data_IF_594878920924
#
_entry.id   IF_594878920924
#
_cell.length_a   1.000
_cell.length_b   1.000
_cell.length_c   1.000
_cell.angle_alpha   90.00
_cell.angle_beta   90.00
_cell.angle_gamma   90.00
#
_symmetry.space_group_name_H-M   'P 1'
#
loop_
_entity.id
_entity.type
_entity.pdbx_description
1 polymer ?
#
# COMPACT_ATOMS: atom_id res chain seq x y z
N UNK A 1 26.09 21.02 -10.07
CA UNK A 1 25.00 20.93 -10.19
C UNK A 1 24.31 20.20 -8.84
N UNK A 2 23.84 20.11 -8.68
CA UNK A 2 22.58 19.21 -7.93
C UNK A 2 21.67 19.06 -8.03
N UNK A 3 21.06 18.08 -8.33
CA UNK A 3 19.73 17.77 -8.96
C UNK A 3 18.72 16.86 -8.02
N UNK A 4 17.92 17.61 -6.51
CA UNK A 4 17.62 16.84 -5.44
C UNK A 4 16.75 16.15 -5.63
N UNK A 5 16.00 15.51 -7.02
CA UNK A 5 15.01 14.47 -7.32
C UNK A 5 15.88 13.64 -7.96
N UNK A 6 17.21 13.66 -8.51
CA UNK A 6 17.82 12.75 -9.54
C UNK A 6 18.09 11.05 -8.85
N UNK A 7 17.73 11.31 -7.54
CA UNK A 7 17.81 9.62 -6.95
C UNK A 7 16.16 9.12 -7.15
N UNK A 8 15.22 9.97 -6.78
CA UNK A 8 14.32 9.81 -6.75
C UNK A 8 13.07 9.47 -8.22
N UNK A 9 13.26 8.40 -8.95
CA UNK A 9 12.80 8.22 -10.09
C UNK A 9 11.21 7.49 -10.42
N UNK A 10 10.82 7.28 -8.78
CA UNK A 10 9.50 6.78 -8.20
C UNK A 10 8.56 7.16 -9.34
N UNK A 11 7.49 6.93 -9.70
CA UNK A 11 6.08 7.01 -10.52
C UNK A 11 5.27 7.88 -9.49
N UNK A 12 5.34 9.12 -9.57
CA UNK A 12 3.60 9.29 -8.61
C UNK A 12 2.79 8.31 -8.46
N UNK A 13 2.07 8.33 -7.20
CA UNK A 13 0.64 7.72 -7.22
C UNK A 13 -0.16 8.87 -6.44
N UNK A 14 -1.25 8.91 -6.85
CA UNK A 14 -2.41 9.42 -6.16
C UNK A 14 -3.61 8.32 -5.01
N UNK A 15 -3.90 8.70 -4.05
CA UNK A 15 -5.08 7.66 -3.91
C UNK A 15 -5.88 7.53 -4.20
N UNK A 16 -6.41 8.34 -5.45
CA UNK A 16 -7.51 8.51 -6.69
C UNK A 16 -6.99 7.02 -7.52
N UNK A 17 -5.77 6.87 -8.06
CA UNK A 17 -5.42 6.10 -8.55
C UNK A 17 -5.73 4.64 -8.12
N UNK A 18 -5.53 4.54 -6.86
CA UNK A 18 -5.74 3.44 -6.29
C UNK A 18 -7.15 2.85 -5.95
N UNK A 19 -8.34 3.80 -6.47
CA UNK A 19 -10.05 3.00 -6.65
C UNK A 19 -9.79 2.55 -7.79
N UNK A 20 -9.11 2.09 -8.96
CA UNK A 20 -9.13 1.67 -10.09
C UNK A 20 -9.10 0.04 -9.56
N UNK A 21 -10.03 -0.29 -8.99
CA UNK A 21 -10.14 -1.55 -8.18
C UNK A 21 -11.78 -1.85 -8.17
N UNK A 22 -12.26 -3.14 -8.63
CA UNK A 22 -13.60 -3.47 -8.22
C UNK A 22 -13.41 -5.04 -7.56
N UNK A 23 -14.84 -5.70 -7.10
CA UNK A 23 -14.23 -6.85 -6.11
C UNK A 23 -15.69 -7.43 -6.58
N UNK A 24 -14.90 -8.82 -6.87
CA UNK A 24 -15.53 -9.82 -6.97
C UNK A 24 -15.89 -11.06 -6.03
N UNK A 25 -16.56 -11.42 -5.94
CA UNK A 25 -16.70 -12.80 -4.45
C UNK A 25 -16.67 -13.48 -4.92
N UNK A 26 -15.99 -14.41 -4.63
CA UNK A 26 -15.76 -16.32 -5.28
C UNK A 26 -15.41 -16.92 -3.96
N UNK A 27 -15.92 -18.42 -4.03
CA UNK A 27 -14.90 -18.98 -2.73
C UNK A 27 -14.17 -19.48 -2.34
N UNK A 28 -13.50 -19.63 -1.75
CA UNK A 28 -12.33 -20.06 -1.15
C UNK A 28 -12.13 -21.13 -0.42
N UNK A 29 -11.35 -22.21 -0.93
CA UNK A 29 -11.85 -23.26 -0.64
C UNK A 29 -10.76 -23.84 0.32
N UNK A 30 -9.85 -23.34 0.61
CA UNK A 30 -9.11 -23.15 1.86
C UNK A 30 -9.80 -22.64 3.33
N UNK A 31 -10.20 -21.70 2.63
CA UNK A 31 -10.99 -21.49 4.32
C UNK A 31 -12.29 -21.44 4.31
N UNK A 32 -13.13 -21.65 3.45
CA UNK A 32 -14.59 -22.96 2.89
C UNK A 32 -15.54 -21.38 3.52
N UNK A 33 -15.29 -19.72 2.73
CA UNK A 33 -15.27 -19.11 2.83
C UNK A 33 -15.73 -18.18 1.23
N UNK A 34 -16.38 -17.71 1.11
CA UNK A 34 -16.63 -16.33 0.27
C UNK A 34 -15.65 -15.38 0.81
N UNK A 35 -14.74 -14.78 -0.40
CA UNK A 35 -14.02 -13.80 0.18
C UNK A 35 -14.21 -12.67 -1.46
N UNK A 36 -14.00 -11.36 -1.07
CA UNK A 36 -14.00 -10.45 -2.16
C UNK A 36 -12.61 -10.13 -2.92
N UNK A 37 -12.56 -10.67 -3.65
CA UNK A 37 -11.13 -10.56 -4.49
C UNK A 37 -11.16 -9.48 -5.33
N UNK A 38 -10.13 -8.82 -5.29
CA UNK A 38 -9.74 -7.51 -6.39
C UNK A 38 -9.68 -8.05 -7.38
N UNK A 39 -10.33 -6.85 -8.55
CA UNK A 39 -10.34 -6.83 -10.24
C UNK A 39 -9.64 -5.48 -10.21
N UNK A 40 -8.03 -5.46 -10.75
CA UNK A 40 -7.70 -3.98 -10.66
C UNK A 40 -8.10 -3.91 -12.42
N UNK A 41 -8.62 -2.55 -12.38
CA UNK A 41 -8.24 -1.67 -13.55
C UNK A 41 -7.08 -1.47 -14.35
N UNK A 42 -7.47 -1.42 -15.85
CA UNK A 42 -6.22 -1.86 -16.49
C UNK A 42 -5.19 -0.42 -16.52
N UNK A 43 -5.60 0.84 -15.35
CA UNK A 43 -5.20 1.99 -15.42
C UNK A 43 -3.93 1.77 -14.33
N UNK A 44 -4.18 0.77 -13.13
CA UNK A 44 -3.64 0.85 -12.13
C UNK A 44 -2.51 -0.47 -12.72
N UNK A 45 -3.07 -1.40 -13.29
CA UNK A 45 -1.98 -2.13 -13.59
C UNK A 45 -0.99 -1.31 -14.43
N UNK A 46 -0.60 -0.69 -15.23
CA UNK A 46 -0.03 -0.29 -15.88
C UNK A 46 1.43 0.20 -15.02
N UNK A 47 1.29 0.38 -13.45
CA UNK A 47 2.13 0.75 -12.47
C UNK A 47 2.68 -0.79 -12.03
N UNK A 48 2.25 -2.04 -12.11
CA UNK A 48 2.24 -3.30 -11.41
C UNK A 48 4.08 -3.54 -12.25
N UNK A 49 4.81 -3.56 -10.93
CA UNK A 49 6.03 -3.90 -11.22
C UNK A 49 7.27 -2.76 -11.14
N UNK A 50 6.15 -1.80 -11.28
CA UNK A 50 7.43 -0.69 -11.30
C UNK A 50 7.62 0.39 -10.00
N UNK A 51 8.62 1.26 -9.65
CA UNK A 51 9.14 1.69 -9.02
C UNK A 51 8.01 2.97 -8.31
N UNK A 52 7.52 3.39 -7.94
CA UNK A 52 6.12 4.19 -7.67
C UNK A 52 6.62 4.93 -5.50
N UNK A 53 5.66 6.10 -5.94
CA UNK A 53 5.59 6.76 -4.28
C UNK A 53 4.14 7.21 -4.09
N UNK A 54 3.91 7.40 -2.80
CA UNK A 54 2.49 8.04 -2.31
C UNK A 54 2.52 8.51 -1.07
N UNK A 55 1.78 9.87 -0.76
CA UNK A 55 2.05 10.51 0.53
C UNK A 55 0.83 9.69 1.27
N UNK A 56 1.16 9.58 2.58
CA UNK A 56 -0.08 9.30 3.21
C UNK A 56 0.31 9.09 4.77
N UNK A 57 -0.44 8.02 5.78
CA UNK A 57 -0.22 8.47 6.56
C UNK A 57 0.29 7.19 7.16
N UNK A 58 1.46 7.20 8.11
CA UNK A 58 2.05 5.99 8.38
C UNK A 58 0.79 4.99 9.68
N UNK A 59 1.01 3.67 9.19
CA UNK A 59 -0.18 3.27 10.76
C UNK A 59 1.02 1.91 10.94
N UNK A 60 1.20 1.69 12.20
CA UNK A 60 1.99 0.47 12.56
C UNK A 60 0.82 -0.31 13.07
N UNK A 61 1.24 -1.99 12.11
CA UNK A 61 0.51 -2.96 12.76
C UNK A 61 0.80 -3.73 13.96
N UNK A 62 2.67 -3.89 13.60
CA UNK A 62 3.49 -4.41 14.90
C UNK A 62 4.80 -3.71 14.14
N UNK A 63 5.18 -3.12 15.33
CA UNK A 63 5.94 -2.12 15.68
C UNK A 63 7.21 -2.67 15.80
N UNK A 64 7.59 -4.22 16.40
CA UNK A 64 8.32 -5.11 16.64
C UNK A 64 8.85 -5.54 15.80
N UNK A 65 7.92 -5.80 14.61
CA UNK A 65 8.08 -6.95 13.61
C UNK A 65 8.18 -5.59 12.44
N UNK A 66 8.59 -4.71 12.59
CA UNK A 66 8.35 -3.27 11.69
C UNK A 66 7.50 -3.43 10.43
N UNK A 67 6.18 -4.10 10.74
CA UNK A 67 4.94 -4.14 10.02
C UNK A 67 4.15 -2.97 9.82
N UNK A 68 4.53 -2.11 8.68
CA UNK A 68 3.41 -1.12 8.68
C UNK A 68 2.67 -0.84 7.04
N UNK A 69 1.83 -0.01 7.48
CA UNK A 69 0.85 -0.10 6.20
C UNK A 69 0.91 1.93 6.04
N UNK A 70 0.72 2.57 4.84
CA UNK A 70 0.79 3.51 4.99
C UNK A 70 -0.72 4.08 3.98
N UNK A 71 -1.14 4.82 4.61
CA UNK A 71 -2.98 5.30 4.89
C UNK A 71 -3.30 6.63 4.15
N UNK A 72 -4.30 6.21 3.58
CA UNK A 72 -5.03 7.72 2.96
C UNK A 72 -5.37 8.39 3.90
N UNK A 73 -6.31 7.74 4.89
CA UNK A 73 -6.62 8.24 5.75
C UNK A 73 -5.86 8.27 7.58
N UNK A 74 -5.98 9.12 8.30
CA UNK A 74 -5.58 9.01 9.80
C UNK A 74 -6.13 8.17 10.68
N UNK A 75 -5.30 7.54 11.43
CA UNK A 75 -5.92 6.06 11.85
C UNK A 75 -6.98 6.25 12.23
N UNK A 76 -7.79 7.04 13.13
CA UNK A 76 -9.07 6.88 13.41
C UNK A 76 -10.15 7.33 12.65
N UNK A 77 -9.63 7.34 11.15
CA UNK A 77 -10.78 7.27 9.59
C UNK A 77 -9.67 6.05 8.82
N UNK A 78 -9.11 5.27 9.30
CA UNK A 78 -8.52 4.28 8.48
C UNK A 78 -9.40 3.53 8.50
N UNK A 79 -9.07 2.00 7.19
CA UNK A 79 -9.43 0.96 6.77
C UNK A 79 -10.01 0.39 8.00
N UNK A 80 -8.91 -0.22 9.28
CA UNK A 80 -8.53 -0.63 10.34
C UNK A 80 -10.14 -0.18 11.61
N UNK A 81 -10.32 1.25 11.23
CA UNK A 81 -11.23 1.88 11.97
C UNK A 81 -12.76 1.55 11.34
N UNK A 82 -12.94 0.69 9.92
CA UNK A 82 -14.08 1.33 9.67
C UNK A 82 -14.20 2.27 8.34
N UNK A 83 -13.49 3.37 8.27
CA UNK A 83 -13.30 4.35 7.31
C UNK A 83 -12.12 4.33 6.13
N UNK A 84 -12.86 4.01 5.14
CA UNK A 84 -12.21 3.56 3.87
C UNK A 84 -12.37 2.37 3.35
N UNK A 85 -12.26 2.00 2.48
CA UNK A 85 -12.19 0.59 1.71
C UNK A 85 -10.35 -0.19 2.00
N UNK A 86 -10.37 -1.30 1.49
CA UNK A 86 -8.75 -1.96 0.88
C UNK A 86 -7.75 -1.06 0.37
N UNK A 87 -8.56 0.14 -0.71
CA UNK A 87 -8.45 0.82 -1.50
C UNK A 87 -7.65 1.61 -0.72
N UNK A 88 -7.59 2.03 0.22
CA UNK A 88 -6.89 3.29 1.11
C UNK A 88 -6.05 2.76 1.81
N UNK A 89 -4.99 1.76 1.92
CA UNK A 89 -4.13 0.80 2.43
C UNK A 89 -2.95 0.61 1.47
N UNK A 90 -1.87 0.89 1.56
CA UNK A 90 -0.46 -0.07 1.13
C UNK A 90 -0.11 -0.42 2.11
N UNK A 91 0.27 -1.88 2.29
CA UNK A 91 1.31 -2.62 3.07
C UNK A 91 2.82 -2.20 2.64
N UNK A 92 3.92 -2.34 3.24
CA UNK A 92 4.75 -1.69 2.76
C UNK A 92 6.29 -3.13 3.72
N UNK A 93 6.64 -3.38 2.58
CA UNK A 93 7.66 -4.88 3.00
C UNK A 93 9.01 -3.63 2.45
N UNK A 94 9.38 -3.31 3.84
CA UNK A 94 10.61 -2.58 3.72
C UNK A 94 11.67 -3.73 3.01
N UNK A 95 12.55 -2.45 2.42
CA UNK A 95 14.06 -3.34 1.76
C UNK A 95 14.94 -3.63 3.04
N UNK A 96 14.97 -2.35 3.80
CA UNK A 96 15.91 -2.76 5.20
C UNK A 96 15.18 -2.62 6.24
N UNK A 97 15.50 -2.64 8.16
CA UNK A 97 14.82 -2.75 8.72
C UNK A 97 14.60 -1.09 9.05
N UNK A 98 12.72 -0.83 8.98
CA UNK A 98 12.74 0.38 9.11
C UNK A 98 13.26 0.75 10.73
N UNK A 99 13.33 2.18 10.48
CA UNK A 99 12.74 3.15 11.48
C UNK A 99 11.96 3.20 12.61
N UNK A 100 11.59 3.37 13.80
CA UNK A 100 10.04 3.48 14.19
C UNK A 100 9.80 4.21 14.27
N UNK A 101 8.39 4.43 13.26
CA UNK A 101 7.11 5.20 12.48
C UNK A 101 6.01 5.64 13.96
N UNK A 102 6.02 6.75 13.75
CA UNK A 102 4.57 6.83 15.21
C UNK A 102 3.58 7.20 13.74
N UNK A 103 2.21 6.56 14.80
CA UNK A 103 0.96 6.55 14.49
C UNK A 103 0.63 8.00 13.64
N UNK A 104 0.00 8.17 12.23
CA UNK A 104 -0.17 9.53 11.75
C UNK A 104 1.13 10.22 11.12
N UNK A 105 2.41 9.81 11.62
CA UNK A 105 3.49 10.41 10.58
C UNK A 105 3.19 10.40 9.27
N UNK A 106 2.86 11.60 8.65
CA UNK A 106 2.34 12.31 7.41
C UNK A 106 4.03 11.75 6.39
N UNK A 107 4.07 11.27 5.64
CA UNK A 107 5.23 11.01 4.90
C UNK A 107 4.82 10.51 3.44
N UNK A 108 5.86 10.70 2.83
CA UNK A 108 5.96 9.57 1.22
C UNK A 108 6.90 8.26 1.50
N UNK A 109 6.46 7.55 0.75
CA UNK A 109 6.88 6.15 0.84
C UNK A 109 7.35 5.61 -0.67
N UNK A 110 7.88 5.05 -1.22
CA UNK A 110 8.25 4.53 -2.46
C UNK A 110 8.73 3.18 -2.45
N UNK A 111 8.51 2.27 -3.57
CA UNK A 111 8.56 1.01 -3.40
C UNK A 111 8.28 0.34 -4.46
N UNK A 112 8.36 -1.11 -5.48
CA UNK A 112 7.85 -1.64 -6.39
C UNK A 112 6.18 -1.96 -5.92
N UNK A 113 5.58 -1.78 -6.88
CA UNK A 113 4.13 -1.50 -7.06
C UNK A 113 3.76 -3.43 -7.33
N UNK A 114 3.02 -4.07 -5.84
CA UNK A 114 2.57 -5.31 -6.23
C UNK A 114 1.22 -5.01 -6.08
N UNK A 115 0.37 -5.96 -6.80
CA UNK A 115 -0.88 -6.09 -6.91
C UNK A 115 -1.42 -7.21 -6.34
N UNK A 116 -1.63 -7.48 -5.35
CA UNK A 116 -2.17 -9.03 -4.97
C UNK A 116 -3.54 -9.75 -5.10
N UNK A 117 -3.84 -10.46 -6.15
CA UNK A 117 -4.92 -10.36 -6.82
C UNK A 117 -5.56 -11.68 -5.84
N UNK A 118 -4.86 -12.76 -5.55
CA UNK A 118 -5.18 -13.89 -4.89
C UNK A 118 -5.09 -14.46 -3.21
N UNK A 119 -4.09 -13.54 -2.63
CA UNK A 119 -3.66 -13.93 -1.31
C UNK A 119 -4.32 -13.28 -0.38
N UNK A 120 -5.35 -13.79 -0.21
CA UNK A 120 -6.03 -13.63 0.72
C UNK A 120 -5.75 -12.81 2.63
N UNK A 121 -4.64 -13.44 2.80
CA UNK A 121 -4.00 -12.95 4.30
C UNK A 121 -3.18 -11.71 4.28
N UNK A 122 -3.26 -11.44 2.79
CA UNK A 122 -2.26 -9.93 2.87
C UNK A 122 -3.45 -8.87 1.80
N UNK A 123 -3.34 -7.45 1.92
CA UNK A 123 -4.33 -6.60 1.15
C UNK A 123 -3.73 -6.22 -0.03
N UNK A 124 -4.44 -5.68 -0.31
CA UNK A 124 -4.46 -5.56 -2.05
C UNK A 124 -3.35 -4.65 -2.80
N UNK A 125 -2.78 -3.77 -1.85
CA UNK A 125 -1.15 -3.36 -2.64
C UNK A 125 -0.45 -3.65 -1.42
N UNK A 126 0.65 -3.72 -2.38
CA UNK A 126 1.76 -4.25 -1.46
C UNK A 126 3.35 -3.18 -2.43
N UNK A 127 3.56 -2.53 -1.35
CA UNK A 127 5.28 -1.78 -1.89
C UNK A 127 6.34 -2.82 -1.50
N UNK A 128 7.08 -3.69 -2.34
CA UNK A 128 8.38 -4.14 -2.15
C UNK A 128 9.35 -3.28 -1.98
N UNK A 129 10.55 -3.72 -1.63
CA UNK A 129 11.33 -2.80 -0.88
C UNK A 129 11.51 -1.32 -0.72
N UNK A 130 10.20 -1.36 0.40
CA UNK A 130 9.68 0.17 0.65
C UNK A 130 10.52 0.59 1.20
N UNK A 131 10.57 1.90 1.00
CA UNK A 131 12.00 3.23 1.58
C UNK A 131 11.26 4.60 1.70
N UNK A 132 11.70 5.29 2.50
CA UNK A 132 11.09 6.43 2.51
C UNK A 132 11.93 8.21 1.63
N UNK A 133 11.21 8.58 1.09
CA UNK A 133 11.74 9.31 0.03
C UNK A 133 11.43 10.65 1.23
N UNK A 134 12.87 11.31 1.09
CA UNK A 134 13.71 11.94 1.92
C UNK A 134 13.60 13.19 1.19
#
# INVERSE_FOLDING_TARGET
MSYPNAENTALPLTWDMLEDVKYKLKWNAEYQLDFNYPVFGKNIKKYKGKEVDIAGYMIPLDVNGGLYVISRYNYASCFFCGGGGPESIVTLKFKTKPKRYKTDDYLTMKGILELNETNVNEYFYIFKNAEEVK
#
